data_IF_121745602769
#
_entry.id   IF_121745602769
#
_cell.length_a   1.000
_cell.length_b   1.000
_cell.length_c   1.000
_cell.angle_alpha   90.00
_cell.angle_beta   90.00
_cell.angle_gamma   90.00
#
_symmetry.space_group_name_H-M   'P 1'
#
loop_
_entity.id
_entity.type
_entity.pdbx_description
1 polymer ?
#
# COMPACT_ATOMS: atom_id res chain seq x y z
N UNK A 1 14.32 -14.07 3.39
CA UNK A 1 13.95 -15.07 2.29
C UNK A 1 12.64 -14.49 2.40
N UNK A 2 12.22 -13.91 1.48
CA UNK A 2 10.21 -13.20 1.56
C UNK A 2 9.81 -14.73 1.19
N UNK A 3 8.58 -14.66 2.10
CA UNK A 3 7.57 -15.87 2.55
C UNK A 3 6.81 -15.63 1.40
N UNK A 4 5.84 -16.75 1.14
CA UNK A 4 5.13 -16.84 0.09
C UNK A 4 3.76 -17.21 0.51
N UNK A 5 2.91 -16.45 0.79
CA UNK A 5 1.64 -17.17 1.49
C UNK A 5 0.30 -17.05 0.21
N UNK A 6 -0.35 -18.71 0.12
CA UNK A 6 -1.46 -18.79 -0.45
C UNK A 6 -2.97 -18.67 0.39
N UNK A 7 -3.35 -17.59 0.08
CA UNK A 7 -5.01 -17.69 0.64
C UNK A 7 -5.37 -17.56 -0.27
N UNK A 8 -6.45 -17.82 -0.82
CA UNK A 8 -7.31 -17.82 -2.27
C UNK A 8 -7.89 -17.03 -3.01
N UNK A 9 -6.93 -16.10 -3.39
CA UNK A 9 -6.52 -14.36 -3.50
C UNK A 9 -4.89 -14.17 -4.40
N UNK A 10 -5.07 -12.78 -4.63
CA UNK A 10 -3.59 -12.59 -5.68
C UNK A 10 -2.65 -13.15 -4.59
N UNK A 11 -1.13 -13.84 -5.79
CA UNK A 11 -0.14 -14.36 -4.79
C UNK A 11 0.57 -12.94 -4.15
N UNK A 12 0.87 -13.18 -3.05
CA UNK A 12 1.30 -11.73 -2.38
C UNK A 12 2.96 -12.61 -1.33
N UNK A 13 3.82 -11.94 -2.05
CA UNK A 13 5.12 -11.73 -1.96
C UNK A 13 5.08 -10.76 -0.27
N UNK A 14 5.76 -11.91 0.90
CA UNK A 14 5.72 -11.00 2.29
C UNK A 14 7.39 -10.99 2.55
N UNK A 15 7.85 -9.18 2.52
CA UNK A 15 9.42 -9.46 2.95
C UNK A 15 9.98 -9.42 3.97
N UNK A 16 10.92 -9.61 4.59
CA UNK A 16 11.21 -10.13 5.99
C UNK A 16 10.66 -8.51 6.37
N UNK A 17 10.63 -8.91 7.80
CA UNK A 17 9.94 -6.98 8.86
C UNK A 17 11.36 -6.49 8.59
N UNK A 18 10.96 -5.02 8.53
CA UNK A 18 12.32 -3.97 8.07
C UNK A 18 12.46 -3.68 9.45
N UNK A 19 13.44 -3.59 9.06
CA UNK A 19 14.62 -3.03 10.04
C UNK A 19 14.70 -1.08 10.67
N UNK A 20 14.45 -0.63 11.83
CA UNK A 20 15.05 -0.07 12.18
C UNK A 20 13.80 1.23 12.62
N UNK A 21 12.96 0.76 12.72
CA UNK A 21 11.07 1.58 12.18
C UNK A 21 10.87 1.41 13.85
N UNK A 22 11.00 0.75 14.64
CA UNK A 22 10.58 0.29 15.96
C UNK A 22 9.01 -0.52 16.17
N UNK A 23 9.11 -1.07 14.81
CA UNK A 23 7.87 -2.10 14.54
C UNK A 23 8.01 -3.43 15.56
N UNK A 24 7.17 -3.62 16.27
CA UNK A 24 6.66 -4.93 17.42
C UNK A 24 6.61 -5.91 15.82
N UNK A 25 6.79 -7.28 16.55
CA UNK A 25 6.53 -8.29 15.25
C UNK A 25 4.63 -8.81 15.76
N UNK A 26 3.87 -8.60 16.42
CA UNK A 26 3.37 -8.42 16.08
C UNK A 26 2.19 -7.77 15.60
N UNK A 27 2.45 -6.57 15.21
CA UNK A 27 2.23 -5.56 14.69
C UNK A 27 2.86 -5.34 13.47
N UNK A 28 3.83 -5.97 12.84
CA UNK A 28 4.13 -6.90 11.26
C UNK A 28 3.12 -7.72 11.16
N UNK A 29 3.40 -8.77 11.63
CA UNK A 29 2.06 -9.76 11.59
C UNK A 29 0.85 -9.65 11.50
N UNK A 30 0.30 -8.73 12.19
CA UNK A 30 -1.07 -7.58 11.99
C UNK A 30 -1.30 -7.35 10.46
N UNK A 31 0.06 -6.20 9.93
CA UNK A 31 -0.28 -5.49 8.95
C UNK A 31 0.06 -6.65 7.96
N UNK A 32 0.29 -7.43 8.06
CA UNK A 32 0.66 -8.50 6.97
C UNK A 32 -0.52 -9.42 6.76
N UNK A 33 -1.14 -9.35 7.76
CA UNK A 33 -2.62 -10.39 7.60
C UNK A 33 -3.64 -9.78 6.88
N UNK A 34 -3.74 -8.11 7.27
CA UNK A 34 -4.70 -7.16 6.95
C UNK A 34 -4.56 -7.03 5.25
N UNK A 35 -2.80 -7.15 5.24
CA UNK A 35 -2.93 -6.39 3.65
C UNK A 35 -3.27 -7.95 2.73
N UNK A 36 -2.52 -9.19 3.23
CA UNK A 36 -3.04 -10.23 2.51
C UNK A 36 -4.31 -10.77 2.57
N UNK A 37 -5.87 -10.29 3.24
CA UNK A 37 -6.96 -10.57 3.43
C UNK A 37 -7.76 -9.55 2.55
N UNK A 38 -6.76 -8.38 2.17
CA UNK A 38 -7.36 -7.39 0.96
C UNK A 38 -6.15 -6.75 -0.01
N UNK A 39 -5.95 -8.15 -0.25
CA UNK A 39 -4.19 -7.49 -1.37
C UNK A 39 -4.68 -7.34 -2.52
N UNK A 40 -5.97 -7.60 -3.03
CA UNK A 40 -6.44 -7.60 -4.24
C UNK A 40 -7.23 -6.19 -4.33
N UNK A 41 -7.85 -5.14 -3.05
CA UNK A 41 -7.42 -3.75 -2.98
C UNK A 41 -6.50 -2.73 -3.22
N UNK A 42 -4.85 -3.17 -2.33
CA UNK A 42 -4.07 -2.34 -2.09
C UNK A 42 -3.43 -2.76 -3.67
N UNK A 43 -3.12 -4.30 -4.03
CA UNK A 43 -2.80 -3.90 -5.31
C UNK A 43 -3.14 -3.51 -6.83
N UNK A 44 -4.44 -2.66 -6.23
CA UNK A 44 -5.26 -2.12 -7.34
C UNK A 44 -5.14 -0.53 -7.22
N UNK A 45 -4.16 0.17 -6.32
CA UNK A 45 -4.83 1.53 -6.26
C UNK A 45 -3.56 2.02 -6.77
N UNK A 46 -4.13 3.01 -7.40
CA UNK A 46 -4.07 3.68 -8.21
C UNK A 46 -3.15 4.93 -8.11
N UNK A 47 -2.92 5.73 -7.34
CA UNK A 47 -2.42 6.56 -6.56
C UNK A 47 -2.26 6.61 -4.65
N UNK A 48 -1.74 7.88 -4.45
CA UNK A 48 -1.30 7.52 -2.44
C UNK A 48 -2.69 8.12 -2.16
N UNK A 49 -3.76 8.54 -2.46
CA UNK A 49 -4.81 9.26 -1.59
C UNK A 49 -5.87 7.66 -1.70
N UNK A 50 -6.18 7.49 -2.49
CA UNK A 50 -6.66 6.13 -2.43
C UNK A 50 -6.02 4.98 -1.74
N UNK A 51 -4.17 5.30 -1.85
CA UNK A 51 -3.84 4.19 -0.99
C UNK A 51 -4.00 4.61 0.38
N UNK A 52 -3.87 5.91 1.04
CA UNK A 52 -4.07 6.19 2.43
C UNK A 52 -5.63 6.51 2.80
N UNK A 53 -6.89 6.59 2.39
CA UNK A 53 -7.96 6.41 2.71
C UNK A 53 -8.17 4.71 2.65
N UNK A 54 -7.61 3.55 2.31
CA UNK A 54 -7.96 2.60 2.20
C UNK A 54 -7.15 2.03 3.08
N UNK A 55 -5.83 2.14 3.78
CA UNK A 55 -5.02 1.92 4.74
C UNK A 55 -5.78 2.61 6.12
N UNK A 56 -5.92 3.81 5.92
CA UNK A 56 -6.54 4.35 7.26
C UNK A 56 -8.17 3.26 7.21
N UNK A 57 -9.25 3.63 6.46
CA UNK A 57 -10.23 1.87 6.37
C UNK A 57 -9.87 1.05 6.89
N UNK A 58 -9.00 0.42 6.68
CA UNK A 58 -8.13 -1.08 7.33
C UNK A 58 -7.48 -1.01 8.30
N UNK A 59 -7.50 0.46 9.06
CA UNK A 59 -6.75 0.36 10.48
C UNK A 59 -5.29 -0.06 10.33
N UNK A 60 -4.71 0.31 9.25
CA UNK A 60 -3.29 0.11 8.93
C UNK A 60 -2.57 1.17 8.61
N UNK A 61 -3.20 2.19 8.75
CA UNK A 61 -2.91 3.89 7.82
C UNK A 61 -2.15 4.82 9.08
N UNK A 62 -1.62 3.97 10.12
CA UNK A 62 -0.75 5.16 11.09
C UNK A 62 0.60 4.73 11.15
N UNK A 63 1.35 5.55 11.33
CA UNK A 63 2.90 5.23 11.76
C UNK A 63 3.37 4.32 13.08
N UNK A 64 3.73 2.84 12.39
CA UNK A 64 5.21 2.84 11.50
C UNK A 64 3.95 1.82 11.03
N UNK A 65 2.78 1.50 10.77
CA UNK A 65 2.01 0.64 9.71
C UNK A 65 2.07 1.07 8.24
N UNK A 66 3.06 2.03 8.06
CA UNK A 66 2.41 3.09 6.72
C UNK A 66 3.61 2.57 6.25
N UNK A 67 4.91 2.43 7.17
CA UNK A 67 6.02 1.15 6.59
C UNK A 67 5.72 0.12 6.25
N UNK A 68 5.40 -0.47 7.09
CA UNK A 68 5.02 -1.64 6.24
C UNK A 68 4.16 -1.87 5.38
N UNK A 69 3.06 -1.14 5.00
CA UNK A 69 2.34 -1.17 3.74
C UNK A 69 3.15 -1.02 2.61
N UNK A 70 3.96 -0.04 2.51
CA UNK A 70 4.87 0.56 1.50
C UNK A 70 5.77 -0.57 1.45
N UNK A 71 6.60 -1.29 2.01
CA UNK A 71 7.35 -2.37 1.79
C UNK A 71 6.45 -3.59 1.10
N UNK A 72 5.39 -3.77 1.77
CA UNK A 72 4.73 -5.00 0.98
C UNK A 72 4.25 -4.55 -0.34
N UNK A 73 3.65 -3.06 -0.63
CA UNK A 73 3.45 -2.77 -2.20
C UNK A 73 5.08 -2.85 -2.82
N UNK A 74 6.51 -2.76 -2.63
CA UNK A 74 7.22 -2.53 -2.69
C UNK A 74 7.52 -4.07 -3.26
N UNK A 75 7.35 -5.07 -2.41
CA UNK A 75 7.56 -6.54 -2.23
C UNK A 75 6.72 -7.17 -4.07
N UNK A 76 5.59 -6.49 -4.06
CA UNK A 76 4.47 -6.57 -5.29
C UNK A 76 4.25 -6.14 -6.27
N UNK A 77 5.74 -5.10 -6.67
CA UNK A 77 5.75 -4.17 -7.74
C UNK A 77 5.36 -3.35 -8.08
N UNK A 78 4.51 -2.89 -6.56
CA UNK A 78 3.81 -1.03 -6.76
C UNK A 78 4.81 -0.29 -6.20
N UNK A 79 5.33 0.29 -6.85
CA UNK A 79 6.27 1.87 -6.41
C UNK A 79 5.61 2.77 -5.84
N UNK A 80 6.25 3.40 -4.72
CA UNK A 80 5.36 4.72 -4.27
C UNK A 80 5.74 5.53 -5.44
N UNK A 81 6.60 6.22 -6.26
CA UNK A 81 6.90 6.94 -7.31
C UNK A 81 5.57 7.11 -8.04
N UNK A 82 5.41 5.96 -8.62
CA UNK A 82 4.23 5.57 -9.61
C UNK A 82 2.71 5.92 -8.53
N UNK A 83 2.78 6.04 -8.17
CA UNK A 83 1.51 6.50 -6.90
C UNK A 83 1.38 8.10 -6.83
N UNK A 84 2.76 8.32 -6.66
CA UNK A 84 2.73 9.81 -6.54
C UNK A 84 2.51 10.22 -7.66
N UNK A 85 3.41 10.24 -8.77
CA UNK A 85 3.19 10.19 -10.23
C UNK A 85 1.93 10.28 -11.03
N UNK A 86 0.85 9.36 -10.18
CA UNK A 86 -0.69 9.08 -10.62
C UNK A 86 -1.24 10.25 -10.02
N UNK A 87 -1.38 10.57 -9.01
CA UNK A 87 -1.91 12.09 -8.20
C UNK A 87 -1.77 12.81 -8.59
N UNK A 88 -0.51 13.31 -9.27
CA UNK A 88 -0.25 14.54 -9.82
C UNK A 88 -1.12 14.27 -11.77
N UNK A 89 -0.59 13.35 -12.20
CA UNK A 89 -1.35 13.32 -13.57
C UNK A 89 -3.03 13.65 -13.06
N UNK A 90 -3.64 13.16 -12.17
CA UNK A 90 -5.09 13.23 -11.63
C UNK A 90 -5.44 14.18 -11.72
N UNK A 91 -4.60 15.35 -10.71
CA UNK A 91 -4.83 16.65 -10.09
C UNK A 91 -4.70 17.75 -11.37
N UNK A 92 -3.96 17.49 -12.14
CA UNK A 92 -3.23 17.85 -13.75
C UNK A 92 -4.75 17.93 -14.47
N UNK A 93 -4.96 16.60 -14.60
CA UNK A 93 -6.10 16.37 -15.79
C UNK A 93 -7.47 17.15 -15.02
N UNK A 94 -7.70 16.89 -13.86
CA UNK A 94 -9.04 17.66 -13.04
C UNK A 94 -8.89 19.45 -13.13
N UNK A 95 -7.50 20.11 -13.15
CA UNK A 95 -7.17 20.88 -12.92
C UNK A 95 -7.68 21.85 -14.60
N UNK A 96 -7.22 20.66 -15.37
CA UNK A 96 -7.54 21.63 -16.74
C UNK A 96 -9.02 21.39 -17.56
N UNK A 97 -9.58 20.61 -16.89
CA UNK A 97 -11.21 20.08 -17.04
C UNK A 97 -11.82 20.90 -16.35
N UNK A 98 -11.56 21.99 -15.54
CA UNK A 98 -12.01 23.35 -14.72
C UNK A 98 -11.72 24.89 -15.47
N UNK A 99 -10.90 24.51 -16.34
CA UNK A 99 -10.70 25.31 -16.53
C UNK A 99 -11.08 26.09 -17.81
N UNK A 100 -11.30 24.67 -18.58
CA UNK A 100 -12.02 24.80 -19.86
C UNK A 100 -14.08 25.05 -19.84
N UNK A 101 -14.26 24.66 -18.87
CA UNK A 101 -16.16 25.55 -18.19
C UNK A 101 -16.00 26.72 -17.60
#
# INVERSE_FOLDING_TARGET
>A
MSQVRQMSGPRVVVPDKPAGHGIARGQFDRVVEVFCAHAGEFLAVSNHVELANLSHRLGVGGYPDTVVVSALLGANGVRWRDLVAATVRQVAEYTKARQAG
#
